data_IF_189863039081
#
_entry.id   IF_189863039081
#
_cell.length_a   1.000
_cell.length_b   1.000
_cell.length_c   1.000
_cell.angle_alpha   90.00
_cell.angle_beta   90.00
_cell.angle_gamma   90.00
#
_symmetry.space_group_name_H-M   'P 1'
#
loop_
_entity.id
_entity.type
_entity.pdbx_description
1 polymer ?
#
# COMPACT_ATOMS: atom_id res chain seq x y z
N UNK A 1 -0.91 -6.43 -12.80
CA UNK A 1 -1.35 -7.49 -11.39
C UNK A 1 -1.87 -8.73 -12.28
N UNK A 2 -1.40 -9.90 -11.69
CA UNK A 2 -1.17 -10.98 -11.96
C UNK A 2 -1.55 -11.97 -10.81
N UNK A 3 -1.46 -11.50 -8.98
CA UNK A 3 -1.68 -12.57 -8.21
C UNK A 3 -3.01 -12.01 -7.73
N UNK A 4 -3.56 -13.05 -7.93
CA UNK A 4 -5.36 -13.52 -8.06
C UNK A 4 -5.49 -13.58 -6.43
N UNK A 5 -4.65 -14.61 -6.13
CA UNK A 5 -4.64 -15.37 -4.85
C UNK A 5 -4.24 -14.50 -3.37
N UNK A 6 -3.22 -13.56 -3.80
CA UNK A 6 -3.00 -12.63 -2.66
C UNK A 6 -3.90 -11.21 -2.78
N UNK A 7 -4.06 -10.99 -3.48
CA UNK A 7 -5.07 -9.53 -4.22
C UNK A 7 -6.38 -9.36 -4.77
N UNK A 8 -7.18 -10.01 -4.09
CA UNK A 8 -8.36 -9.64 -4.62
C UNK A 8 -8.65 -8.57 -5.27
N UNK A 9 -8.16 -7.05 -4.75
CA UNK A 9 -8.43 -6.39 -6.05
C UNK A 9 -7.85 -6.33 -7.43
N UNK A 10 -6.77 -7.30 -7.94
CA UNK A 10 -6.15 -7.72 -8.80
C UNK A 10 -7.10 -8.32 -10.32
N UNK A 11 -8.34 -9.08 -9.07
CA UNK A 11 -9.35 -9.90 -9.92
C UNK A 11 -10.05 -8.48 -10.54
N UNK A 12 -10.69 -7.70 -9.79
CA UNK A 12 -11.24 -6.28 -10.50
C UNK A 12 -10.64 -5.70 -11.84
N UNK A 13 -9.24 -5.41 -11.16
CA UNK A 13 -8.24 -4.98 -12.35
C UNK A 13 -8.28 -5.51 -13.52
N UNK A 14 -7.92 -6.80 -13.09
CA UNK A 14 -8.02 -7.49 -14.48
C UNK A 14 -9.30 -7.65 -15.40
N UNK A 15 -10.46 -7.92 -14.75
CA UNK A 15 -11.61 -7.91 -15.09
C UNK A 15 -11.94 -6.43 -16.15
N UNK A 16 -11.30 -5.44 -15.47
CA UNK A 16 -11.67 -3.64 -16.40
C UNK A 16 -11.42 -3.92 -17.29
N UNK A 17 -10.10 -4.01 -17.14
CA UNK A 17 -9.36 -3.50 -18.65
C UNK A 17 -9.07 -4.96 -19.57
N UNK A 18 -9.12 -6.00 -18.78
CA UNK A 18 -8.77 -7.25 -19.88
C UNK A 18 -10.20 -7.83 -20.55
N UNK A 19 -10.99 -7.85 -19.90
CA UNK A 19 -11.98 -8.65 -20.27
C UNK A 19 -13.09 -7.64 -20.70
N UNK A 20 -12.94 -6.32 -19.94
CA UNK A 20 -14.12 -5.78 -20.16
C UNK A 20 -14.15 -4.53 -21.09
N UNK A 21 -12.96 -4.13 -20.79
CA UNK A 21 -11.65 -3.13 -21.53
C UNK A 21 -12.39 -1.81 -21.68
N UNK A 22 -13.21 -1.86 -19.95
CA UNK A 22 -13.66 -0.05 -19.51
C UNK A 22 -12.60 0.00 -18.90
N UNK A 23 -12.66 2.07 -18.72
CA UNK A 23 -12.04 2.74 -18.52
C UNK A 23 -12.98 3.68 -18.36
N UNK A 24 -12.76 4.80 -16.51
CA UNK A 24 -11.73 4.82 -16.33
C UNK A 24 -12.22 3.81 -14.78
N UNK A 25 -11.18 3.26 -14.38
CA UNK A 25 -11.38 2.54 -12.63
C UNK A 25 -10.49 3.78 -11.72
N UNK A 26 -11.31 3.84 -10.53
CA UNK A 26 -11.06 4.37 -9.29
C UNK A 26 -11.02 3.32 -8.31
N UNK A 27 -9.61 3.18 -8.04
CA UNK A 27 -8.69 2.44 -6.94
C UNK A 27 -8.51 3.24 -5.44
N UNK A 28 -9.28 2.51 -4.18
CA UNK A 28 -9.12 2.99 -3.17
C UNK A 28 -8.17 2.52 -2.06
N UNK A 29 -7.08 2.90 -1.96
CA UNK A 29 -6.23 2.26 -1.09
C UNK A 29 -6.31 2.62 0.42
N UNK A 30 -6.77 1.56 0.97
CA UNK A 30 -7.57 1.80 2.28
C UNK A 30 -6.01 1.49 3.34
N UNK A 31 -4.94 0.46 2.73
CA UNK A 31 -3.74 0.90 3.63
C UNK A 31 -2.64 1.91 4.22
N UNK A 32 -2.80 1.95 5.89
CA UNK A 32 -2.29 2.68 6.04
C UNK A 32 -0.76 2.87 6.42
N UNK A 33 0.06 3.11 6.20
CA UNK A 33 1.37 2.87 6.50
C UNK A 33 1.78 3.57 8.62
N UNK A 34 1.08 4.24 9.14
CA UNK A 34 1.24 4.65 9.93
C UNK A 34 0.38 3.77 11.05
N UNK A 35 -0.63 2.69 10.70
CA UNK A 35 -0.93 1.88 11.33
C UNK A 35 -1.00 0.23 10.47
N UNK A 36 -0.98 -0.22 9.78
CA UNK A 36 -1.07 -1.13 9.15
C UNK A 36 0.61 -1.68 8.51
N UNK A 37 1.23 -1.76 10.12
CA UNK A 37 2.75 -2.44 9.73
C UNK A 37 3.26 -3.62 10.49
N UNK A 38 4.21 -4.14 10.23
CA UNK A 38 4.57 -5.12 11.20
C UNK A 38 6.02 -4.67 12.11
N UNK A 39 6.32 -5.33 12.87
CA UNK A 39 7.32 -5.29 14.05
C UNK A 39 8.28 -4.55 13.14
N UNK A 40 9.21 -3.33 13.69
CA UNK A 40 10.77 -3.24 12.84
C UNK A 40 11.39 -4.70 12.76
N UNK A 41 12.24 -4.95 11.50
CA UNK A 41 13.33 -6.09 10.84
C UNK A 41 14.64 -5.53 11.36
N UNK A 42 15.29 -6.11 12.14
CA UNK A 42 16.76 -5.76 11.84
C UNK A 42 17.74 -6.96 11.21
N UNK A 43 18.09 -6.75 10.08
CA UNK A 43 18.87 -7.92 9.30
C UNK A 43 20.40 -7.62 8.53
N UNK A 44 21.48 -8.81 8.87
CA UNK A 44 22.80 -7.89 8.38
C UNK A 44 22.82 -8.84 6.75
N UNK A 45 23.28 -8.21 6.09
CA UNK A 45 23.63 -8.01 4.29
C UNK A 45 24.57 -8.26 4.42
N UNK A 46 25.19 -9.22 3.14
CA UNK A 46 26.65 -8.82 2.74
C UNK A 46 26.33 -7.87 1.53
N UNK A 47 27.44 -7.44 1.35
CA UNK A 47 27.68 -6.38 0.30
C UNK A 47 28.69 -6.79 -0.95
N UNK A 48 27.74 -7.00 -2.00
CA UNK A 48 28.46 -7.73 -3.24
C UNK A 48 28.20 -6.45 -4.34
N UNK A 49 29.66 -6.57 -4.44
CA UNK A 49 29.57 -5.44 -5.52
C UNK A 49 29.19 -4.16 -5.63
N UNK A 50 29.38 -3.48 -4.17
CA UNK A 50 28.94 -2.22 -3.78
C UNK A 50 27.62 -1.82 -3.62
N UNK A 51 26.74 -3.01 -3.32
CA UNK A 51 25.73 -3.25 -2.92
C UNK A 51 25.02 -4.25 -1.70
N UNK A 52 23.98 -3.93 -1.18
CA UNK A 52 22.90 -4.80 -0.49
C UNK A 52 21.50 -5.13 -1.47
N UNK A 53 20.88 -6.40 -1.35
CA UNK A 53 19.76 -6.47 -1.33
C UNK A 53 19.01 -6.86 -0.23
N UNK A 54 17.31 -5.97 -0.05
CA UNK A 54 16.50 -6.45 0.92
C UNK A 54 15.68 -7.27 0.47
N UNK A 55 15.78 -8.32 0.42
CA UNK A 55 14.58 -9.42 -0.30
C UNK A 55 13.21 -9.31 0.60
N UNK A 56 12.81 -8.29 0.99
CA UNK A 56 11.47 -7.92 1.57
C UNK A 56 10.79 -7.39 0.66
N UNK A 57 9.40 -7.22 0.55
CA UNK A 57 8.43 -6.53 0.21
C UNK A 57 7.96 -5.75 1.01
N UNK A 58 7.10 -4.57 0.86
CA UNK A 58 6.34 -3.60 1.53
C UNK A 58 7.32 -2.59 1.94
N UNK A 59 8.71 -2.64 2.11
CA UNK A 59 9.55 -1.99 2.82
C UNK A 59 8.79 -0.17 3.08
N UNK A 60 8.80 0.60 3.91
CA UNK A 60 8.55 1.44 4.25
C UNK A 60 10.07 2.32 4.31
N UNK A 61 10.35 2.84 3.07
CA UNK A 61 11.82 3.56 2.58
C UNK A 61 11.94 4.68 4.03
N UNK A 62 11.00 5.53 4.25
CA UNK A 62 11.11 6.87 5.21
C UNK A 62 11.71 5.91 6.51
N UNK A 63 11.50 4.73 6.86
CA UNK A 63 11.88 3.89 8.14
C UNK A 63 13.19 2.87 7.88
N UNK A 64 13.96 3.05 6.47
CA UNK A 64 14.85 2.09 6.05
C UNK A 64 16.33 2.92 6.91
N UNK A 65 16.63 2.26 7.60
CA UNK A 65 18.07 2.67 8.42
C UNK A 65 19.42 1.96 7.97
N UNK A 66 20.24 1.96 7.99
CA UNK A 66 21.49 1.42 7.52
C UNK A 66 22.87 1.78 8.50
N UNK A 67 23.15 1.13 9.24
CA UNK A 67 24.41 0.89 10.10
C UNK A 67 25.42 0.02 9.53
N UNK A 68 26.66 0.02 10.14
CA UNK A 68 27.34 -1.11 9.86
C UNK A 68 27.31 -2.35 10.62
N UNK A 69 27.80 -3.26 10.61
CA UNK A 69 27.34 -4.90 11.05
C UNK A 69 27.21 -5.13 12.33
N UNK A 70 27.87 -4.27 13.45
CA UNK A 70 27.80 -4.11 14.85
C UNK A 70 26.39 -3.21 15.09
N UNK A 71 25.88 -2.21 14.57
CA UNK A 71 24.78 -1.08 14.26
C UNK A 71 25.35 0.31 15.57
N UNK A 72 26.67 -0.07 15.52
CA UNK A 72 27.06 1.75 16.24
C UNK A 72 27.36 2.58 15.57
N UNK A 73 27.53 2.15 14.23
CA UNK A 73 27.60 3.48 13.26
C UNK A 73 26.26 3.80 12.35
N UNK A 74 25.89 4.65 12.24
CA UNK A 74 24.56 5.07 11.17
C UNK A 74 25.19 5.33 9.98
N UNK A 75 24.54 5.16 8.70
CA UNK A 75 24.67 5.63 7.57
C UNK A 75 23.85 6.35 7.02
N UNK A 76 23.91 7.15 6.12
CA UNK A 76 22.79 8.77 5.88
C UNK A 76 22.53 8.77 4.36
N UNK A 77 21.41 8.41 3.73
CA UNK A 77 21.06 8.16 2.74
C UNK A 77 21.43 9.22 2.07
N UNK A 78 21.58 8.87 0.56
CA UNK A 78 22.09 10.17 -0.75
C UNK A 78 23.52 10.62 -0.11
N UNK A 79 24.05 10.34 0.73
CA UNK A 79 25.54 10.25 1.36
C UNK A 79 26.60 9.15 1.24
N UNK A 80 26.14 8.42 2.00
CA UNK A 80 26.73 6.69 2.24
C UNK A 80 25.49 6.18 1.48
N UNK A 81 24.72 6.16 0.91
CA UNK A 81 23.87 5.31 0.25
C UNK A 81 22.75 5.55 -0.62
N UNK A 82 22.43 4.61 -1.25
CA UNK A 82 21.44 5.28 -2.10
C UNK A 82 20.47 4.19 -2.16
N UNK A 83 19.29 4.49 -1.85
CA UNK A 83 18.28 3.03 -1.66
C UNK A 83 17.30 3.36 -2.78
N UNK A 84 16.81 2.30 -3.64
CA UNK A 84 15.80 2.31 -4.25
C UNK A 84 14.92 0.66 -4.64
N UNK A 85 13.86 0.86 -5.16
CA UNK A 85 13.25 -0.28 -5.11
C UNK A 85 13.11 -0.54 -6.67
N UNK A 86 13.07 -2.14 -6.68
CA UNK A 86 13.41 -3.12 -7.90
C UNK A 86 12.02 -2.98 -8.21
N UNK A 87 11.99 -3.71 -9.51
CA UNK A 87 10.59 -3.60 -10.36
C UNK A 87 9.97 -5.01 -9.59
N UNK A 88 10.36 -5.85 -8.74
CA UNK A 88 9.51 -6.49 -7.96
C UNK A 88 9.21 -6.26 -6.66
N UNK A 89 9.52 -4.86 -6.11
CA UNK A 89 9.28 -4.31 -4.84
C UNK A 89 10.26 -4.42 -3.78
N UNK A 90 11.19 -5.34 -3.95
CA UNK A 90 11.81 -5.42 -3.16
C UNK A 90 13.18 -3.93 -3.48
N UNK A 91 14.13 -4.10 -2.10
CA UNK A 91 14.86 -2.88 -1.92
C UNK A 91 16.36 -3.05 -2.15
N UNK A 92 16.81 -2.44 -3.27
CA UNK A 92 18.40 -2.56 -3.58
C UNK A 92 19.09 -0.98 -2.79
N UNK A 93 19.88 -0.93 -1.59
CA UNK A 93 21.00 -0.53 -1.20
C UNK A 93 22.61 -0.10 -2.08
N UNK A 94 23.02 0.79 -2.70
CA UNK A 94 23.83 1.03 -2.98
C UNK A 94 24.63 2.00 -2.43
N UNK A 95 25.54 1.10 -2.26
CA UNK A 95 26.82 2.06 -1.47
C UNK A 95 27.60 3.37 -2.40
N UNK A 96 27.47 4.83 -1.88
CA UNK A 96 28.52 5.96 -2.47
C UNK A 96 29.53 5.91 -2.19
N UNK A 97 30.26 5.47 -3.12
CA UNK A 97 32.17 5.36 -3.74
C UNK A 97 33.14 6.39 -2.70
N UNK A 98 32.44 7.31 -2.37
CA UNK A 98 32.76 8.30 -1.51
C UNK A 98 32.58 8.54 -0.37
N UNK A 99 31.41 7.31 0.00
CA UNK A 99 30.43 7.73 1.18
C UNK A 99 31.36 6.76 2.29
N UNK A 100 30.97 7.07 3.96
CA UNK A 100 31.98 6.60 5.16
C UNK A 100 31.33 4.72 4.54
N UNK A 101 30.55 4.07 4.45
CA UNK A 101 30.31 3.36 3.96
C UNK A 101 30.96 2.30 2.72
N UNK A 102 31.87 2.78 2.42
CA UNK A 102 32.34 2.07 1.04
C UNK A 102 33.65 1.19 1.06
N UNK A 103 34.06 0.49 2.31
CA UNK A 103 34.78 -0.33 3.13
C UNK A 103 34.09 -1.61 4.09
N UNK A 104 32.76 -1.14 3.64
CA UNK A 104 31.66 -2.81 4.60
C UNK A 104 31.65 -3.43 3.64
N UNK A 105 31.86 -4.59 4.20
CA UNK A 105 31.71 -5.86 3.72
C UNK A 105 30.13 -6.65 4.21
N UNK A 106 29.98 -6.34 5.27
CA UNK A 106 28.37 -6.50 5.35
C UNK A 106 27.72 -5.23 6.07
N UNK A 107 26.23 -4.82 6.04
CA UNK A 107 25.51 -3.87 6.13
C UNK A 107 24.41 -4.14 7.18
N UNK A 108 23.92 -3.64 8.16
CA UNK A 108 23.14 -3.84 9.07
C UNK A 108 21.61 -2.92 8.39
N UNK A 109 20.76 -3.63 7.81
CA UNK A 109 19.29 -2.81 7.51
C UNK A 109 18.38 -2.77 8.83
N UNK A 110 17.97 -2.14 9.00
CA UNK A 110 16.58 -1.95 9.87
C UNK A 110 15.24 -1.28 9.23
N UNK A 111 14.58 -1.71 9.26
CA UNK A 111 13.57 -0.95 8.50
C UNK A 111 11.73 -1.76 8.82
N UNK A 112 10.82 -1.04 8.83
CA UNK A 112 9.60 -1.54 9.11
C UNK A 112 8.90 -2.48 7.41
N UNK A 113 7.99 -2.98 8.10
CA UNK A 113 7.40 -3.59 6.60
C UNK A 113 5.81 -3.06 6.51
N UNK A 114 5.08 -2.51 5.65
CA UNK A 114 3.87 -2.98 4.98
C UNK A 114 3.14 -4.29 5.94
N UNK A 115 1.67 -4.24 6.36
CA UNK A 115 1.30 -5.64 7.07
C UNK A 115 -0.42 -5.30 6.40
N UNK A 116 -0.59 -5.97 5.19
CA UNK A 116 -1.64 -5.89 4.07
C UNK A 116 -2.46 -6.57 5.19
N UNK A 117 -2.29 -7.88 6.04
CA UNK A 117 -3.10 -8.76 6.88
C UNK A 117 -3.92 -7.58 8.45
N UNK A 118 -3.03 -6.85 8.37
CA UNK A 118 -3.24 -5.73 9.78
C UNK A 118 -4.88 -5.06 9.15
N UNK A 119 -5.17 -4.67 8.11
CA UNK A 119 -6.49 -4.24 7.39
C UNK A 119 -7.51 -5.29 8.16
N UNK A 120 -8.46 -3.87 8.43
CA UNK A 120 -9.83 -4.69 8.97
C UNK A 120 -10.79 -4.25 8.34
N UNK A 121 -12.39 -4.90 8.35
CA UNK A 121 -13.44 -4.17 7.59
C UNK A 121 -14.02 -2.80 7.81
N UNK A 122 -12.92 -2.12 9.14
CA UNK A 122 -13.57 -0.92 9.43
C UNK A 122 -12.91 0.44 8.94
N UNK A 123 -11.38 -0.66 8.37
CA UNK A 123 -10.28 0.27 7.59
C UNK A 123 -11.36 0.66 5.93
N UNK A 124 -12.05 -0.79 5.76
CA UNK A 124 -12.53 -0.35 4.66
C UNK A 124 -14.07 0.34 4.22
N UNK A 125 -14.56 0.57 5.12
CA UNK A 125 -16.00 1.35 5.81
C UNK A 125 -15.05 2.52 5.68
N UNK A 126 -13.98 2.89 6.49
CA UNK A 126 -13.83 3.94 6.55
C UNK A 126 -13.96 5.01 7.69
N UNK A 127 -13.85 6.28 7.70
CA UNK A 127 -14.63 7.29 8.47
C UNK A 127 -13.99 9.20 8.22
N UNK A 128 -14.74 9.68 8.46
CA UNK A 128 -13.99 11.05 9.05
C UNK A 128 -13.43 11.63 9.97
N UNK A 129 -12.34 11.96 10.00
CA UNK A 129 -11.98 12.93 10.99
C UNK A 129 -12.14 14.03 11.02
N UNK A 130 -13.16 13.90 12.24
CA UNK A 130 -13.75 15.72 12.59
C UNK A 130 -12.83 16.80 12.70
N UNK A 131 -12.14 16.43 12.89
CA UNK A 131 -10.36 17.52 13.65
C UNK A 131 -10.34 17.85 12.14
N UNK A 132 -9.78 17.04 11.39
CA UNK A 132 -8.97 17.73 10.08
C UNK A 132 -9.97 17.69 8.85
N UNK A 133 -10.74 16.42 9.47
CA UNK A 133 -11.75 16.36 7.60
C UNK A 133 -11.01 15.69 6.87
N UNK A 134 -10.45 14.87 7.41
CA UNK A 134 -9.91 13.64 6.84
C UNK A 134 -10.61 12.86 6.22
N UNK A 135 -11.04 12.16 4.97
CA UNK A 135 -12.02 10.80 5.29
C UNK A 135 -10.76 9.46 5.01
N UNK A 136 -11.37 8.43 4.87
CA UNK A 136 -10.70 6.87 4.83
C UNK A 136 -11.70 6.19 4.19
N UNK A 137 -11.49 4.80 3.60
CA UNK A 137 -11.93 3.79 3.06
C UNK A 137 -13.18 4.28 2.04
N UNK A 138 -14.07 3.71 2.21
CA UNK A 138 -15.27 4.13 1.94
C UNK A 138 -15.78 5.71 1.39
N UNK A 139 -15.92 6.50 2.46
CA UNK A 139 -16.00 8.02 2.68
C UNK A 139 -15.06 8.59 1.94
N UNK A 140 -13.81 7.68 0.73
CA UNK A 140 -13.50 8.36 -0.52
C UNK A 140 -13.94 8.50 -1.66
N UNK A 141 -15.30 7.83 -1.95
CA UNK A 141 -16.10 7.65 -2.74
C UNK A 141 -16.92 9.32 -2.87
N UNK A 142 -17.53 9.45 -2.06
CA UNK A 142 -17.68 11.34 -2.05
C UNK A 142 -16.53 12.39 -2.80
N UNK A 143 -15.22 12.14 -2.79
CA UNK A 143 -14.24 13.09 -2.97
C UNK A 143 -14.01 12.62 -4.67
N UNK A 144 -14.70 11.87 -5.25
CA UNK A 144 -14.34 10.80 -6.86
C UNK A 144 -14.66 12.18 -7.51
N UNK A 145 -15.84 12.35 -7.68
CA UNK A 145 -16.57 13.56 -8.56
C UNK A 145 -16.24 15.20 -8.60
N UNK A 146 -15.53 15.16 -7.36
CA UNK A 146 -14.98 16.83 -7.20
C UNK A 146 -13.69 16.69 -7.28
N UNK A 147 -12.82 15.85 -7.93
CA UNK A 147 -11.54 15.98 -7.59
C UNK A 147 -11.21 15.24 -9.43
N UNK A 148 -12.16 14.29 -9.43
CA UNK A 148 -11.99 14.08 -10.67
C UNK A 148 -12.86 14.08 -12.08
N UNK A 149 -14.14 14.61 -11.44
CA UNK A 149 -15.33 15.18 -12.47
C UNK A 149 -15.87 13.29 -12.93
N UNK A 150 -15.80 12.40 -12.25
CA UNK A 150 -16.52 11.25 -12.92
C UNK A 150 -17.03 11.05 -11.61
N UNK A 151 -18.31 10.45 -12.00
CA UNK A 151 -19.37 9.55 -11.40
C UNK A 151 -19.20 8.46 -10.85
N UNK A 152 -18.85 7.52 -9.67
CA UNK A 152 -18.88 6.13 -9.71
C UNK A 152 -20.09 5.84 -9.37
N UNK A 153 -20.00 4.59 -10.76
CA UNK A 153 -21.43 4.24 -10.83
C UNK A 153 -21.91 3.00 -10.55
N UNK A 154 -20.47 2.08 -10.02
CA UNK A 154 -20.20 0.85 -9.83
C UNK A 154 -19.72 0.72 -8.40
N UNK A 155 -19.98 0.53 -7.06
CA UNK A 155 -19.13 -0.08 -6.37
C UNK A 155 -18.49 -1.48 -5.75
N UNK A 156 -17.19 -1.77 -5.32
CA UNK A 156 -16.88 -2.89 -5.20
C UNK A 156 -15.94 -2.91 -3.87
N UNK A 157 -15.84 -3.57 -3.10
CA UNK A 157 -14.82 -4.62 -2.39
C UNK A 157 -14.87 -5.60 -2.11
N UNK A 158 -13.72 -6.19 -3.37
CA UNK A 158 -13.81 -7.41 -3.45
C UNK A 158 -12.97 -8.35 -2.32
N UNK A 159 -13.04 -9.54 -1.64
CA UNK A 159 -12.94 -9.90 -0.10
C UNK A 159 -13.50 -9.58 0.67
N UNK A 160 -14.34 -8.17 1.02
CA UNK A 160 -14.80 -7.49 1.90
C UNK A 160 -16.54 -7.71 1.75
N UNK A 161 -16.91 -7.77 0.82
CA UNK A 161 -18.15 -7.07 0.79
C UNK A 161 -18.95 -8.33 1.39
N UNK A 162 -18.91 -9.83 1.54
CA UNK A 162 -19.37 -10.73 2.12
C UNK A 162 -19.62 -10.16 3.64
N UNK A 163 -18.41 -9.50 4.22
CA UNK A 163 -18.57 -8.88 5.47
C UNK A 163 -20.21 -7.59 5.93
N UNK A 164 -21.06 -8.51 5.77
CA UNK A 164 -22.41 -7.71 6.36
C UNK A 164 -22.63 -6.32 6.69
N UNK A 165 -21.28 -5.61 7.75
CA UNK A 165 -20.80 -4.47 7.93
C UNK A 165 -20.64 -3.87 6.31
N UNK A 166 -19.91 -4.00 5.99
CA UNK A 166 -19.52 -3.26 4.51
C UNK A 166 -20.25 -3.56 3.51
N UNK A 167 -21.37 -4.28 3.34
CA UNK A 167 -21.92 -4.59 2.24
C UNK A 167 -23.09 -3.40 2.41
N UNK A 168 -23.38 -3.35 4.21
CA UNK A 168 -24.45 -1.81 4.31
C UNK A 168 -23.59 -0.64 3.79
N UNK A 169 -22.76 -0.66 3.99
CA UNK A 169 -21.46 0.88 4.05
C UNK A 169 -21.77 1.08 2.17
N UNK A 170 -21.42 0.37 1.41
CA UNK A 170 -21.33 -0.09 0.22
C UNK A 170 -22.36 0.48 -0.14
N UNK A 171 -23.52 -0.08 0.30
CA UNK A 171 -25.18 -0.09 -0.27
C UNK A 171 -25.51 1.81 0.16
N UNK A 172 -25.31 2.15 1.20
CA UNK A 172 -25.60 3.30 2.00
C UNK A 172 -25.16 4.29 1.00
N UNK A 173 -23.35 3.80 0.55
CA UNK A 173 -22.70 4.78 0.02
C UNK A 173 -22.93 5.09 -1.73
N UNK A 174 -23.55 3.86 -1.96
CA UNK A 174 -24.33 3.84 -3.53
C UNK A 174 -25.46 4.95 -3.93
N UNK A 175 -26.25 4.77 -2.78
CA UNK A 175 -27.55 5.12 -2.56
C UNK A 175 -27.75 6.77 -2.36
N UNK A 176 -26.56 7.55 -1.92
CA UNK A 176 -26.22 8.99 -2.11
C UNK A 176 -24.86 9.46 -2.19
N UNK A 177 -23.92 9.11 -3.04
CA UNK A 177 -22.96 9.73 -3.97
C UNK A 177 -22.34 11.12 -3.96
N UNK A 178 -22.59 11.27 -2.64
CA UNK A 178 -21.69 13.69 -2.81
C UNK A 178 -23.44 14.11 -2.72
N UNK A 179 -24.12 13.36 -2.07
CA UNK A 179 -25.86 13.74 -1.98
C UNK A 179 -26.39 13.98 -3.39
N UNK A 180 -25.63 13.78 -4.27
CA UNK A 180 -25.73 13.97 -5.80
C UNK A 180 -26.37 12.74 -6.68
N UNK A 181 -25.74 11.77 -6.78
CA UNK A 181 -26.03 10.46 -7.64
C UNK A 181 -26.08 9.38 -6.97
N UNK A 182 -26.23 8.17 -8.04
CA UNK A 182 -26.54 7.11 -7.32
C UNK A 182 -25.44 6.15 -7.77
N UNK A 183 -25.35 4.90 -7.35
CA UNK A 183 -24.42 4.06 -8.30
C UNK A 183 -25.08 2.81 -7.90
N UNK A 184 -24.86 1.47 -8.36
CA UNK A 184 -25.09 0.07 -8.08
C UNK A 184 -23.73 -0.81 -7.10
N UNK A 185 -24.33 -1.17 -6.48
CA UNK A 185 -22.99 -2.44 -5.81
C UNK A 185 -23.13 -3.48 -5.99
N UNK A 186 -22.26 -4.77 -6.32
CA UNK A 186 -21.67 -5.86 -6.39
C UNK A 186 -20.88 -6.31 -5.49
N UNK A 187 -21.87 -7.14 -4.60
CA UNK A 187 -21.20 -7.93 -3.41
C UNK A 187 -21.25 -9.27 -3.55
N UNK A 188 -19.56 -9.75 -2.90
CA UNK A 188 -19.26 -10.86 -2.70
C UNK A 188 -20.26 -11.76 -1.88
N UNK A 189 -20.75 -12.90 -2.10
CA UNK A 189 -21.88 -13.84 -1.43
C UNK A 189 -20.89 -15.47 -0.79
N UNK A 190 -21.15 -15.64 0.38
CA UNK A 190 -20.43 -17.05 0.49
C UNK A 190 -21.36 -18.04 0.10
N UNK A 191 -20.50 -19.37 -0.64
CA UNK A 191 -21.34 -20.13 -1.37
C UNK A 191 -21.40 -21.40 -0.39
#
# INVERSE_FOLDING_TARGET
CSDFENYTLCQSIYATFNIFAVAPLILINVLDPKKHVKASVSKTYTVEGGKIVIDEEGILMDQLNIANEGGTTTYKADEDYVASFTSDGTVTVSIVKTGAAKSEKSLKASFVQLDPSAVTYEDVIGSIDMATKKKTGLELVNMVYPKYGYVPSLLLAPGWSHVPAVALALDAKASSISSLFTGKVVMDVDS
#
